data_IF_112424388258
#
_entry.id   IF_112424388258
#
_cell.length_a   1.000
_cell.length_b   1.000
_cell.length_c   1.000
_cell.angle_alpha   90.00
_cell.angle_beta   90.00
_cell.angle_gamma   90.00
#
_symmetry.space_group_name_H-M   'P 1'
#
loop_
_entity.id
_entity.type
_entity.pdbx_description
1 polymer ?
#
# COMPACT_ATOMS: atom_id res chain seq x y z
N UNK A 1 -3.62 -14.19 -1.45
CA UNK A 1 -2.22 -14.48 -1.75
C UNK A 1 -1.55 -14.45 -0.32
N UNK A 2 -0.60 -13.29 -0.07
CA UNK A 2 -0.39 -13.11 0.98
C UNK A 2 -0.82 -13.74 2.36
N UNK A 3 -1.66 -14.22 2.82
CA UNK A 3 -2.19 -15.26 3.64
C UNK A 3 -2.18 -16.57 3.84
N UNK A 4 -1.98 -17.17 2.37
CA UNK A 4 -2.15 -18.40 1.98
C UNK A 4 -0.18 -18.43 1.86
N UNK A 5 0.36 -18.03 1.20
CA UNK A 5 1.65 -17.77 1.03
C UNK A 5 2.33 -17.95 2.62
N UNK A 6 2.01 -17.26 3.69
CA UNK A 6 2.33 -17.09 5.13
C UNK A 6 1.74 -18.12 5.55
N UNK A 7 0.62 -18.53 5.49
CA UNK A 7 -0.03 -19.63 6.61
C UNK A 7 -0.35 -20.73 6.34
N UNK A 8 -0.21 -21.18 4.65
CA UNK A 8 -0.53 -22.52 4.37
C UNK A 8 0.50 -22.76 3.39
N UNK A 9 0.87 -22.18 2.43
CA UNK A 9 1.98 -22.46 1.27
C UNK A 9 3.77 -22.99 2.64
N UNK A 10 4.03 -22.05 3.17
CA UNK A 10 4.83 -21.72 3.84
C UNK A 10 6.01 -21.22 2.47
N UNK A 11 5.45 -20.67 2.06
CA UNK A 11 6.63 -20.46 1.18
C UNK A 11 7.03 -18.72 1.12
N UNK A 12 8.62 -18.41 1.10
CA UNK A 12 9.35 -17.10 0.66
C UNK A 12 8.77 -16.16 -0.47
N UNK A 13 7.37 -16.44 -1.02
CA UNK A 13 7.21 -15.46 -1.92
C UNK A 13 6.69 -14.38 -1.07
N UNK A 14 6.97 -13.31 -1.90
CA UNK A 14 5.83 -12.01 -1.31
C UNK A 14 5.10 -11.48 -2.25
N UNK A 15 4.08 -10.75 -2.09
CA UNK A 15 2.98 -10.07 -2.66
C UNK A 15 3.01 -9.00 -2.91
N UNK A 16 3.00 -8.51 -4.09
CA UNK A 16 2.89 -6.75 -4.34
C UNK A 16 1.70 -6.47 -4.90
N UNK A 17 0.98 -5.70 -4.81
CA UNK A 17 -0.03 -5.04 -4.92
C UNK A 17 -0.11 -3.32 -5.36
N UNK A 18 -0.55 -3.22 -6.69
CA UNK A 18 -0.67 -1.76 -7.47
C UNK A 18 -2.04 -1.00 -6.81
N UNK A 19 -2.32 0.47 -6.31
CA UNK A 19 -3.49 0.78 -6.43
C UNK A 19 -3.55 2.69 -6.60
N UNK A 20 -4.96 2.77 -7.06
CA UNK A 20 -5.00 3.60 -7.72
C UNK A 20 -5.28 4.75 -6.27
N UNK A 21 -4.89 6.34 -6.07
CA UNK A 21 -5.41 7.19 -5.38
C UNK A 21 -7.22 7.43 -5.17
N UNK A 22 -7.61 7.28 -6.44
CA UNK A 22 -8.94 7.24 -6.39
C UNK A 22 -9.43 6.19 -6.27
N UNK A 23 -9.13 4.84 -6.47
CA UNK A 23 -9.02 3.55 -6.05
C UNK A 23 -9.53 3.46 -4.05
N UNK A 24 -7.96 4.35 -3.36
CA UNK A 24 -8.55 4.09 -2.39
C UNK A 24 -9.46 5.08 -1.73
N UNK A 25 -11.27 5.76 -2.12
CA UNK A 25 -12.05 5.77 -1.77
C UNK A 25 -12.65 4.56 -1.23
N UNK A 26 -12.83 3.66 -2.39
CA UNK A 26 -13.38 2.07 -2.17
C UNK A 26 -13.08 1.74 -0.65
N UNK A 27 -14.53 1.31 0.39
CA UNK A 27 -14.52 1.09 1.27
C UNK A 27 -13.80 -0.51 1.85
N UNK A 28 -13.59 -1.32 0.60
CA UNK A 28 -12.83 -2.47 0.67
C UNK A 28 -11.38 -2.78 0.67
N UNK A 29 -10.70 -1.48 0.13
CA UNK A 29 -9.18 -1.33 0.23
C UNK A 29 -8.95 -1.33 1.72
N UNK A 30 -9.66 -0.29 2.55
CA UNK A 30 -9.47 -0.33 4.00
C UNK A 30 -9.69 -1.50 4.80
N UNK A 31 -10.77 -1.90 4.55
CA UNK A 31 -11.43 -3.31 4.80
C UNK A 31 -9.81 -4.86 4.91
N UNK A 32 -9.04 -4.80 3.45
CA UNK A 32 -8.19 -5.46 3.33
C UNK A 32 -7.15 -4.92 4.16
N UNK A 33 -6.48 -3.80 4.23
CA UNK A 33 -6.11 -3.01 4.79
C UNK A 33 -5.40 -3.76 6.38
N UNK A 34 -6.90 -3.61 6.66
CA UNK A 34 -6.98 -4.18 8.41
C UNK A 34 -6.63 -5.63 8.74
N UNK A 35 -7.54 -5.98 7.70
CA UNK A 35 -7.23 -7.76 7.10
C UNK A 35 -5.49 -7.83 7.32
N UNK A 36 -5.02 -7.18 6.66
CA UNK A 36 -3.37 -7.46 6.44
C UNK A 36 -2.26 -7.64 7.49
N UNK A 37 -3.25 -5.96 8.61
CA UNK A 37 -2.74 -5.45 9.96
C UNK A 37 -2.92 -6.62 10.97
N UNK A 38 -4.26 -7.33 11.12
CA UNK A 38 -4.24 -8.49 11.53
C UNK A 38 -3.95 -9.40 12.02
N UNK A 39 -3.79 -10.12 10.28
CA UNK A 39 -2.94 -11.28 10.39
C UNK A 39 -1.85 -11.16 10.13
N UNK A 40 -1.41 -10.03 10.53
CA UNK A 40 0.28 -9.52 10.26
C UNK A 40 1.34 -9.74 8.83
N UNK A 41 0.34 -9.53 7.94
CA UNK A 41 0.81 -10.17 6.62
C UNK A 41 2.36 -9.58 6.42
N UNK A 42 3.44 -9.17 6.73
CA UNK A 42 4.46 -8.88 6.15
C UNK A 42 4.94 -9.29 4.70
N UNK A 43 4.96 -10.69 4.66
CA UNK A 43 4.90 -11.11 2.78
C UNK A 43 4.26 -10.01 2.26
N UNK A 44 3.39 -8.95 2.49
CA UNK A 44 2.32 -8.08 1.53
C UNK A 44 3.20 -6.77 1.38
N UNK A 45 3.06 -6.08 -0.02
CA UNK A 45 3.47 -4.46 -0.40
C UNK A 45 1.98 -3.92 -1.10
N UNK A 46 1.78 -3.18 -0.33
CA UNK A 46 0.64 -2.26 -1.24
C UNK A 46 1.61 -1.02 -1.49
N UNK A 47 1.00 -0.70 -2.74
CA UNK A 47 1.62 0.42 -3.59
C UNK A 47 0.42 1.74 -3.80
N UNK A 48 0.65 2.42 -3.29
CA UNK A 48 -0.50 3.46 -3.36
C UNK A 48 0.22 4.63 -5.05
N UNK A 49 -0.42 4.27 -5.84
CA UNK A 49 -0.34 5.68 -6.99
C UNK A 49 -1.03 6.92 -6.64
N UNK A 50 0.02 7.98 -6.08
CA UNK A 50 -0.95 9.18 -5.92
C UNK A 50 -0.50 10.06 -6.77
N UNK A 51 -1.12 9.80 -8.34
CA UNK A 51 -0.95 10.78 -8.85
C UNK A 51 -1.99 11.60 -9.04
N UNK A 52 -2.54 11.73 -8.07
CA UNK A 52 -3.44 13.08 -7.61
C UNK A 52 -5.14 13.00 -8.75
N UNK A 53 -5.26 12.17 -9.62
CA UNK A 53 -6.29 12.19 -10.27
C UNK A 53 -6.78 11.09 -10.94
N UNK A 54 -8.26 10.89 -10.50
CA UNK A 54 -9.51 9.93 -10.16
C UNK A 54 -9.72 10.60 -12.02
N UNK A 55 -10.95 9.83 -12.72
CA UNK A 55 -11.37 9.36 -13.46
C UNK A 55 -12.06 11.13 -14.01
N UNK A 56 -12.98 11.68 -13.39
CA UNK A 56 -13.42 12.89 -13.75
C UNK A 56 -13.09 14.17 -12.97
N UNK A 57 -12.65 13.62 -11.95
CA UNK A 57 -12.04 15.22 -10.89
C UNK A 57 -10.81 14.45 -10.64
N UNK A 58 -10.17 15.44 -9.44
CA UNK A 58 -8.74 14.85 -8.74
C UNK A 58 -9.18 14.07 -7.74
N UNK A 59 -8.55 12.97 -7.06
CA UNK A 59 -8.60 12.53 -6.48
C UNK A 59 -9.01 13.52 -4.87
N UNK A 60 -9.73 12.91 -3.86
CA UNK A 60 -10.28 13.92 -2.95
C UNK A 60 -8.67 14.48 -1.60
N UNK A 61 -7.90 13.69 -1.27
CA UNK A 61 -6.25 14.08 -1.36
C UNK A 61 -5.48 14.58 -1.84
N UNK A 62 -5.65 14.62 -3.07
CA UNK A 62 -4.86 15.15 -4.22
C UNK A 62 -3.12 14.73 -3.91
N UNK A 63 -2.23 15.72 -3.75
CA UNK A 63 -0.93 15.11 -2.86
C UNK A 63 -0.76 15.50 -1.48
N UNK A 64 -1.17 14.94 -0.90
CA UNK A 64 -1.27 15.36 0.97
C UNK A 64 -0.63 13.85 1.42
N UNK A 65 0.17 13.94 1.25
CA UNK A 65 1.26 12.77 1.16
C UNK A 65 1.06 12.41 2.53
N UNK A 66 0.97 13.17 4.12
CA UNK A 66 0.70 13.16 5.00
C UNK A 66 -0.57 12.66 5.13
N UNK A 67 -1.30 12.89 4.67
CA UNK A 67 -3.02 12.46 5.06
C UNK A 67 -2.83 10.64 4.73
N UNK A 68 -2.39 10.88 3.38
CA UNK A 68 -2.14 9.28 3.35
C UNK A 68 -1.56 7.84 3.96
N UNK A 69 0.00 8.98 4.44
CA UNK A 69 0.19 8.10 5.28
C UNK A 69 0.18 7.57 6.75
N UNK A 70 -0.64 8.76 7.80
CA UNK A 70 -1.44 8.77 8.58
C UNK A 70 -2.69 7.55 8.54
N UNK A 71 -3.25 7.80 7.48
CA UNK A 71 -4.25 6.87 7.23
C UNK A 71 -3.89 5.20 7.47
N UNK A 72 -2.76 5.25 6.76
CA UNK A 72 -1.86 4.06 6.35
C UNK A 72 -1.62 3.25 7.64
N UNK A 73 -0.88 4.41 8.47
CA UNK A 73 -0.46 3.62 9.71
C UNK A 73 -1.61 3.27 10.89
N UNK A 74 -2.40 4.50 10.63
CA UNK A 74 -3.40 4.04 11.53
C UNK A 74 -4.06 2.77 11.65
N UNK A 75 -4.29 2.09 10.21
CA UNK A 75 -4.80 0.60 9.87
C UNK A 75 -3.69 -0.36 10.35
N UNK A 76 -2.07 0.28 10.78
CA UNK A 76 -1.12 -0.84 11.23
C UNK A 76 -0.25 -0.88 10.25
N UNK A 77 0.22 -0.02 9.25
CA UNK A 77 1.42 -0.75 7.87
C UNK A 77 2.23 0.38 8.47
N UNK A 78 3.60 -0.19 8.10
CA UNK A 78 4.80 0.38 8.22
C UNK A 78 4.65 1.57 6.70
N UNK A 79 5.15 2.55 6.67
CA UNK A 79 4.40 3.05 5.42
C UNK A 79 5.71 4.39 5.25
N UNK A 80 6.16 4.03 4.04
CA UNK A 80 7.21 4.96 2.85
C UNK A 80 6.54 5.63 2.01
N UNK A 81 6.57 7.08 1.98
CA UNK A 81 6.49 8.44 0.94
C UNK A 81 7.77 8.42 0.34
N UNK A 82 7.62 8.17 -0.85
CA UNK A 82 9.11 7.95 -2.11
C UNK A 82 8.27 8.94 -3.34
N UNK A 83 9.15 9.48 -4.17
CA UNK A 83 9.04 10.11 -5.28
C UNK A 83 8.69 8.84 -6.16
N UNK A 84 7.22 8.60 -6.81
CA UNK A 84 7.18 6.99 -7.60
C UNK A 84 8.09 7.99 -8.88
N UNK A 85 8.23 8.91 -9.26
CA UNK A 85 9.24 8.84 -10.32
C UNK A 85 11.46 8.44 -10.36
N UNK A 86 11.21 8.61 -8.75
CA UNK A 86 12.62 8.16 -8.97
C UNK A 86 12.52 6.47 -8.43
N UNK A 87 13.58 5.79 -9.25
CA UNK A 87 13.82 4.65 -9.79
C UNK A 87 14.52 4.17 -8.19
N UNK A 88 15.57 4.81 -7.88
CA UNK A 88 16.41 4.67 -6.41
C UNK A 88 15.76 5.23 -5.48
N UNK A 89 14.76 5.41 -5.26
CA UNK A 89 13.75 5.96 -3.85
C UNK A 89 13.06 4.42 -3.87
N UNK A 90 12.58 4.30 -5.19
CA UNK A 90 11.47 2.91 -5.22
C UNK A 90 12.82 1.81 -5.14
N UNK A 91 13.22 1.41 -5.35
CA UNK A 91 14.46 0.03 -5.35
C UNK A 91 14.80 -0.02 -3.70
N UNK A 92 14.84 1.53 -3.15
CA UNK A 92 15.48 1.60 -1.61
C UNK A 92 13.68 0.82 -0.75
N UNK A 93 13.20 2.03 -1.23
CA UNK A 93 11.90 1.44 -0.19
C UNK A 93 11.45 -0.10 -0.50
N UNK A 94 11.71 -0.46 -1.38
CA UNK A 94 10.94 -2.17 -1.83
C UNK A 94 12.16 -2.83 -1.19
N UNK A 95 13.42 -3.27 -1.00
CA UNK A 95 14.15 -3.52 0.12
C UNK A 95 13.82 -3.52 1.06
N UNK A 96 13.72 -2.21 2.03
CA UNK A 96 13.19 -1.78 3.50
C UNK A 96 11.71 -2.33 3.66
N UNK A 97 11.05 -2.68 2.39
CA UNK A 97 9.96 -3.13 2.93
C UNK A 97 9.73 -4.35 3.57
N UNK A 98 9.78 -4.55 4.59
CA UNK A 98 9.99 -6.35 5.09
C UNK A 98 8.40 -6.93 5.55
#
# INVERSE_FOLDING_TARGET
MAYTGKNFDKSSYRVYCLLGDGECSEGSVWEAMAFASYYQLDNMVAIMDVNRLGQSEAAPLKHDMETYRKRCEAFGWNTYVVDGHSVEELCKAFWQAQ
#
